data_IF_112435991657
#
_entry.id   IF_112435991657
#
_cell.length_a   1.000
_cell.length_b   1.000
_cell.length_c   1.000
_cell.angle_alpha   90.00
_cell.angle_beta   90.00
_cell.angle_gamma   90.00
#
_symmetry.space_group_name_H-M   'P 1'
#
loop_
_entity.id
_entity.type
_entity.pdbx_description
1 polymer ?
#
# COMPACT_ATOMS: atom_id res chain seq x y z
N UNK A 1 -8.18 15.32 -7.80
CA UNK A 1 -6.67 14.57 -6.66
C UNK A 1 -5.96 16.05 -6.31
N UNK A 2 -5.39 15.67 -4.95
CA UNK A 2 -4.76 16.55 -4.41
C UNK A 2 -3.53 17.10 -5.40
N UNK A 3 -2.85 18.25 -4.72
CA UNK A 3 -1.80 18.65 -5.97
C UNK A 3 -0.68 17.87 -5.81
N UNK A 4 0.20 17.66 -5.03
CA UNK A 4 1.34 16.73 -4.76
C UNK A 4 1.19 15.71 -5.74
N UNK A 5 -0.18 14.59 -5.63
CA UNK A 5 -0.14 13.70 -6.64
C UNK A 5 -0.53 13.96 -8.48
N UNK A 6 -0.73 14.80 -8.66
CA UNK A 6 -0.86 15.75 -10.09
C UNK A 6 0.30 15.93 -10.34
N UNK A 7 1.17 16.64 -9.43
CA UNK A 7 2.46 17.30 -9.96
C UNK A 7 3.10 16.21 -9.98
N UNK A 8 3.05 14.86 -9.03
CA UNK A 8 3.98 14.02 -9.51
C UNK A 8 3.62 12.88 -10.68
N UNK A 9 1.99 12.62 -10.88
CA UNK A 9 1.98 12.27 -12.56
C UNK A 9 2.74 13.22 -13.54
N UNK A 10 2.69 14.79 -13.79
CA UNK A 10 2.92 15.18 -14.73
C UNK A 10 4.71 15.70 -14.45
N UNK A 11 5.40 14.99 -13.34
CA UNK A 11 6.64 15.11 -13.55
C UNK A 11 7.28 14.24 -14.87
N UNK A 12 8.30 15.03 -15.25
CA UNK A 12 9.26 14.26 -15.79
C UNK A 12 10.93 13.67 -15.50
N UNK A 13 10.62 13.90 -14.02
CA UNK A 13 11.90 14.19 -13.20
C UNK A 13 12.39 12.91 -12.85
N UNK A 14 13.56 12.20 -12.21
CA UNK A 14 13.53 10.96 -11.54
C UNK A 14 12.76 10.52 -10.88
N UNK A 15 12.20 11.40 -9.79
CA UNK A 15 11.28 10.96 -8.98
C UNK A 15 9.81 10.75 -9.70
N UNK A 16 9.19 11.37 -11.03
CA UNK A 16 8.01 11.25 -11.45
C UNK A 16 7.86 10.07 -12.50
N UNK A 17 9.05 9.53 -12.85
CA UNK A 17 9.91 8.46 -13.72
C UNK A 17 10.10 7.50 -12.61
N UNK A 18 10.00 7.35 -11.35
CA UNK A 18 10.32 6.39 -10.75
C UNK A 18 8.92 6.11 -10.11
N UNK A 19 8.08 7.22 -9.50
CA UNK A 19 6.58 6.56 -9.43
C UNK A 19 5.75 6.08 -10.46
N UNK A 20 5.88 6.47 -12.09
CA UNK A 20 5.14 5.60 -12.92
C UNK A 20 5.38 4.41 -13.52
N UNK A 21 6.94 4.53 -12.89
CA UNK A 21 7.14 2.69 -13.22
C UNK A 21 6.71 1.93 -11.88
N UNK A 22 6.76 2.25 -10.92
CA UNK A 22 6.14 1.41 -9.96
C UNK A 22 4.61 1.50 -9.25
N UNK A 23 3.63 1.77 -10.16
CA UNK A 23 2.47 2.31 -9.72
C UNK A 23 1.70 1.21 -9.06
N UNK A 24 2.09 -0.48 -8.79
CA UNK A 24 1.46 -1.20 -8.17
C UNK A 24 1.91 -1.49 -7.05
N UNK A 25 3.34 -1.31 -7.13
CA UNK A 25 4.16 -1.52 -5.52
C UNK A 25 3.33 0.17 -4.50
N UNK A 26 3.41 1.63 -5.27
CA UNK A 26 3.46 2.58 -4.35
C UNK A 26 1.33 2.13 -4.17
N UNK A 27 0.76 1.78 -5.07
CA UNK A 27 -0.57 1.59 -4.34
C UNK A 27 -0.64 0.36 -3.52
N UNK A 28 0.16 -0.87 -3.50
CA UNK A 28 0.07 -1.98 -2.43
C UNK A 28 0.87 -1.54 -0.94
N UNK A 29 1.57 -0.20 -1.45
CA UNK A 29 2.00 0.28 0.14
C UNK A 29 1.11 1.16 0.98
N UNK A 30 0.53 1.51 0.18
CA UNK A 30 -0.74 2.46 0.67
C UNK A 30 -2.57 1.88 0.81
N UNK A 31 -2.60 0.49 0.27
CA UNK A 31 -3.59 -0.26 0.76
C UNK A 31 -4.30 -0.49 1.86
N UNK A 32 -5.46 0.15 1.96
CA UNK A 32 -6.20 -0.25 3.45
C UNK A 32 -6.42 -1.46 4.01
N UNK A 33 -6.54 -2.27 3.10
CA UNK A 33 -6.66 -3.90 3.58
C UNK A 33 -5.90 -5.16 2.93
N UNK A 34 -5.48 -6.58 2.99
CA UNK A 34 -4.60 -7.32 2.39
C UNK A 34 -5.58 -7.59 1.15
N UNK A 35 -5.11 -8.51 0.57
CA UNK A 35 -5.76 -9.56 0.01
C UNK A 35 -5.92 -10.94 0.37
N UNK A 36 -7.05 -11.54 1.22
CA UNK A 36 -6.81 -12.91 1.44
C UNK A 36 -7.21 -13.69 0.82
N UNK A 37 -6.18 -14.66 0.22
CA UNK A 37 -6.35 -15.38 -0.83
C UNK A 37 -5.08 -16.05 -1.06
N UNK A 38 -5.61 -17.61 -1.04
CA UNK A 38 -4.52 -18.34 -1.17
C UNK A 38 -3.57 -18.26 -2.34
N UNK A 39 -2.48 -17.53 -2.75
CA UNK A 39 -1.67 -17.36 -3.69
C UNK A 39 -0.86 -18.47 -3.95
N UNK A 40 -0.85 -19.56 -4.88
CA UNK A 40 -0.09 -20.92 -5.65
C UNK A 40 0.79 -20.46 -5.60
N UNK A 41 1.93 -21.11 -4.95
CA UNK A 41 3.64 -20.62 -5.20
C UNK A 41 4.28 -20.14 -5.83
N UNK A 42 4.95 -19.62 -5.07
CA UNK A 42 6.32 -18.83 -6.49
C UNK A 42 6.91 -20.06 -7.02
N UNK A 43 6.96 -21.15 -6.16
CA UNK A 43 7.33 -22.23 -6.87
C UNK A 43 6.80 -22.78 -8.09
N UNK A 44 5.60 -23.14 -7.79
CA UNK A 44 4.65 -23.66 -8.95
C UNK A 44 4.18 -22.70 -9.79
N UNK A 45 4.49 -21.33 -9.61
CA UNK A 45 4.30 -20.55 -10.52
C UNK A 45 5.97 -20.35 -12.08
N UNK A 46 6.99 -21.14 -11.31
CA UNK A 46 8.46 -21.00 -12.45
C UNK A 46 8.04 -22.38 -13.40
N UNK A 47 6.86 -23.07 -12.66
CA UNK A 47 7.01 -24.30 -13.54
C UNK A 47 5.40 -24.42 -14.57
N UNK A 48 5.23 -22.92 -14.66
CA UNK A 48 4.00 -22.60 -15.81
C UNK A 48 4.73 -21.26 -16.52
N UNK A 49 5.19 -22.36 -17.97
CA UNK A 49 5.58 -21.23 -19.13
C UNK A 49 5.52 -20.00 -19.17
N UNK A 50 4.23 -19.38 -18.43
CA UNK A 50 4.06 -18.16 -18.33
C UNK A 50 4.88 -17.27 -17.85
N UNK A 51 5.77 -17.19 -18.09
CA UNK A 51 7.21 -16.32 -17.59
C UNK A 51 7.66 -15.22 -18.70
N UNK A 52 6.69 -14.94 -19.72
CA UNK A 52 6.47 -14.18 -20.60
C UNK A 52 6.60 -12.55 -19.88
N UNK A 53 6.88 -11.64 -19.94
CA UNK A 53 6.90 -10.09 -19.70
C UNK A 53 5.79 -9.45 -20.25
N UNK A 54 4.16 -9.50 -19.10
CA UNK A 54 2.88 -9.56 -19.11
C UNK A 54 2.66 -9.77 -17.61
N UNK A 55 1.64 -9.89 -17.55
CA UNK A 55 0.39 -9.54 -16.61
C UNK A 55 0.71 -11.02 -15.95
N UNK A 56 1.27 -10.79 -14.62
CA UNK A 56 0.89 -11.75 -13.40
C UNK A 56 -0.69 -11.94 -13.09
N UNK A 57 -1.61 -12.54 -13.93
CA UNK A 57 -2.40 -13.09 -13.86
C UNK A 57 -2.75 -14.07 -12.82
N UNK A 58 -3.49 -14.51 -11.49
CA UNK A 58 -3.81 -15.25 -10.91
C UNK A 58 -5.01 -15.64 -10.98
N UNK A 59 -5.89 -16.76 -10.84
CA UNK A 59 -7.00 -17.00 -10.24
C UNK A 59 -7.44 -17.36 -9.13
N UNK A 60 -7.98 -16.34 -8.63
CA UNK A 60 -8.66 -16.51 -7.45
C UNK A 60 -10.09 -17.89 -7.73
N UNK A 61 -10.02 -19.34 -6.72
CA UNK A 61 -11.28 -20.30 -6.59
C UNK A 61 -12.21 -20.04 -5.65
N UNK A 62 -13.21 -19.48 -5.43
CA UNK A 62 -14.39 -19.28 -4.26
C UNK A 62 -14.49 -17.90 -4.51
N UNK A 63 -14.84 -16.97 -2.97
CA UNK A 63 -14.92 -15.86 -2.23
C UNK A 63 -13.52 -15.09 -2.22
N UNK A 64 -13.14 -13.80 -2.84
CA UNK A 64 -12.34 -12.93 -2.26
C UNK A 64 -13.08 -12.42 -1.21
N UNK A 65 -12.51 -12.70 -0.11
CA UNK A 65 -12.82 -12.00 0.92
C UNK A 65 -11.70 -10.34 1.54
N UNK A 66 -12.38 -9.40 1.84
CA UNK A 66 -11.50 -8.57 2.57
C UNK A 66 -11.05 -9.02 3.81
N UNK A 67 -9.59 -9.24 4.05
CA UNK A 67 -8.84 -9.87 5.22
C UNK A 67 -8.73 -8.18 6.15
N UNK A 68 -9.77 -7.66 6.78
CA UNK A 68 -9.93 -6.39 8.11
C UNK A 68 -9.41 -7.12 9.08
N UNK A 69 -7.73 -6.38 9.07
CA UNK A 69 -7.35 -6.94 10.59
C UNK A 69 -7.85 -5.76 11.85
N UNK A 70 -7.80 -6.15 13.14
CA UNK A 70 -8.26 -5.62 14.33
C UNK A 70 -7.42 -3.74 13.33
N UNK A 71 -8.11 -2.75 14.72
CA UNK A 71 -7.59 -1.53 14.01
C UNK A 71 -6.63 -0.78 14.96
N UNK A 72 -6.14 -1.69 15.84
CA UNK A 72 -4.90 -1.91 16.87
C UNK A 72 -4.13 -2.60 16.37
N UNK A 73 -2.83 -2.52 16.13
CA UNK A 73 -2.25 -3.79 16.53
C UNK A 73 -2.42 -4.56 17.31
N UNK A 74 -1.95 -5.83 17.38
CA UNK A 74 -1.55 -6.74 18.17
C UNK A 74 -0.29 -6.08 18.77
N UNK A 75 -0.74 -7.02 20.80
CA UNK A 75 0.86 -6.62 21.55
C UNK A 75 1.88 -7.32 20.58
N UNK A 76 2.66 -6.32 20.59
CA UNK A 76 4.07 -7.16 20.24
C UNK A 76 3.97 -7.01 18.37
N UNK A 77 3.23 -6.73 18.04
CA UNK A 77 2.64 -6.52 16.13
C UNK A 77 3.44 -5.16 15.70
N UNK A 78 3.99 -5.23 14.44
CA UNK A 78 4.06 -3.88 14.07
C UNK A 78 2.48 -3.47 13.13
N UNK A 79 1.87 -2.09 13.01
CA UNK A 79 0.92 -1.66 12.27
C UNK A 79 1.51 -2.10 10.79
N UNK A 80 -0.11 -2.74 10.16
CA UNK A 80 -0.08 -2.45 8.90
C UNK A 80 -1.48 -2.31 8.18
N UNK A 81 -1.53 -1.99 6.82
CA UNK A 81 -2.54 -1.51 5.92
C UNK A 81 -3.36 -0.27 6.75
N UNK A 82 -4.37 -0.45 7.13
CA UNK A 82 -4.96 0.66 7.51
C UNK A 82 -5.25 1.13 9.05
N UNK A 83 -4.57 -0.05 9.90
CA UNK A 83 -3.88 0.45 11.01
C UNK A 83 -2.51 2.02 11.25
N UNK A 84 -1.72 2.24 9.30
CA UNK A 84 -1.11 3.07 9.18
C UNK A 84 -1.53 4.23 8.94
N UNK A 85 -3.22 4.19 8.85
CA UNK A 85 -3.84 5.65 9.08
C UNK A 85 -3.88 6.76 10.00
N UNK A 86 -4.53 5.70 11.26
CA UNK A 86 -4.28 6.11 12.85
C UNK A 86 -2.95 6.86 13.34
N UNK A 87 -1.63 6.15 12.93
CA UNK A 87 -0.73 7.20 13.65
C UNK A 87 -0.05 7.78 12.66
N UNK A 88 0.78 9.02 13.47
CA UNK A 88 1.89 9.94 12.69
C UNK A 88 2.01 9.13 11.18
N UNK A 89 1.88 10.58 10.21
CA UNK A 89 2.43 10.65 8.95
C UNK A 89 3.66 9.86 9.06
N UNK A 90 4.57 10.55 9.99
CA UNK A 90 6.07 10.53 9.31
C UNK A 90 6.07 9.02 9.89
N UNK A 91 5.73 8.44 10.83
CA UNK A 91 5.90 7.24 11.18
C UNK A 91 5.27 5.77 10.95
N UNK A 92 4.46 6.69 10.48
CA UNK A 92 3.62 5.72 8.95
C UNK A 92 4.29 5.57 7.55
N UNK A 93 4.79 6.37 7.40
CA UNK A 93 6.00 6.53 6.07
C UNK A 93 7.18 5.41 6.42
N UNK A 94 7.82 5.70 7.72
CA UNK A 94 9.04 4.76 7.97
C UNK A 94 8.71 3.65 8.05
N UNK A 95 7.34 3.05 8.53
CA UNK A 95 6.67 1.52 8.11
C UNK A 95 6.32 1.29 7.34
N UNK A 96 6.32 2.24 6.32
CA UNK A 96 5.79 2.15 4.78
C UNK A 96 7.44 1.37 4.02
N UNK A 97 8.48 2.46 4.19
CA UNK A 97 9.82 2.30 3.61
C UNK A 97 10.53 1.28 4.07
N UNK A 98 10.31 0.65 5.03
CA UNK A 98 10.90 -0.75 5.58
C UNK A 98 10.42 -1.90 4.93
N UNK A 99 8.87 -1.54 4.38
CA UNK A 99 8.90 -3.25 3.89
C UNK A 99 8.93 -2.53 2.72
N UNK A 100 9.00 -1.58 1.86
CA UNK A 100 8.99 -0.96 0.11
C UNK A 100 10.45 -0.54 0.16
N UNK A 101 11.55 -0.97 0.54
CA UNK A 101 13.15 -0.38 0.33
C UNK A 101 13.52 -0.18 -1.15
N UNK A 102 12.72 -0.43 -2.11
CA UNK A 102 12.78 -0.17 -3.56
C UNK A 102 12.19 1.10 -3.73
N UNK A 103 11.50 1.55 -3.25
CA UNK A 103 10.51 2.60 -3.51
C UNK A 103 11.18 4.27 -2.89
N UNK A 104 10.97 5.11 -3.74
CA UNK A 104 11.28 6.48 -3.34
C UNK A 104 10.88 7.17 -1.93
N UNK A 105 11.57 7.06 -0.84
CA UNK A 105 11.56 7.60 0.35
C UNK A 105 10.82 8.77 0.88
N UNK A 106 11.46 9.83 0.10
CA UNK A 106 10.50 11.15 0.10
C UNK A 106 8.84 11.06 -0.96
N UNK A 107 9.06 10.12 -1.79
CA UNK A 107 7.54 10.17 -2.67
C UNK A 107 6.35 8.88 -1.37
N UNK A 108 7.35 8.03 -0.86
CA UNK A 108 6.18 7.60 0.91
C UNK A 108 5.90 8.60 1.37
N UNK A 109 7.07 9.62 1.86
CA UNK A 109 6.64 10.57 2.75
C UNK A 109 5.50 11.40 2.44
N UNK A 110 5.47 11.90 1.59
CA UNK A 110 4.86 12.84 0.89
C UNK A 110 3.46 12.32 0.45
N UNK A 111 3.44 11.32 -0.19
CA UNK A 111 1.86 10.89 0.03
C UNK A 111 1.62 10.37 1.30
N UNK A 112 2.01 9.77 2.74
CA UNK A 112 1.91 9.40 3.98
C UNK A 112 1.19 10.80 4.26
N UNK A 113 1.66 12.04 4.36
CA UNK A 113 0.96 12.81 4.55
C UNK A 113 -0.29 13.64 3.74
N UNK A 114 -0.22 13.24 2.30
CA UNK A 114 -0.94 14.19 1.88
C UNK A 114 -2.25 13.06 2.04
N UNK A 115 -2.24 11.83 1.98
CA UNK A 115 -2.96 11.25 2.13
C UNK A 115 -3.96 11.04 3.80
N UNK A 116 -3.01 11.32 5.06
CA UNK A 116 -3.54 11.69 6.23
C UNK A 116 -4.41 13.49 6.28
N UNK A 117 -4.07 13.76 5.44
CA UNK A 117 -5.12 15.01 4.84
C UNK A 117 -6.29 14.96 4.92
N UNK A 118 -6.19 14.31 3.18
CA UNK A 118 -7.26 14.32 2.33
C UNK A 118 -8.37 12.63 2.00
N UNK A 119 -7.46 11.90 2.32
CA UNK A 119 -8.35 10.77 2.46
C UNK A 119 -9.61 11.18 3.19
N UNK A 120 -10.88 10.09 2.65
CA UNK A 120 -11.71 10.66 3.74
C UNK A 120 -12.09 8.74 4.53
N UNK A 121 -11.23 7.93 4.10
CA UNK A 121 -11.31 6.75 4.72
C UNK A 121 -10.30 6.98 6.38
N UNK A 122 -9.39 7.65 5.87
CA UNK A 122 -8.18 7.66 7.27
C UNK A 122 -8.73 8.40 7.98
N UNK A 123 -9.64 8.93 8.22
CA UNK A 123 -10.23 9.86 8.94
C UNK A 123 -11.08 9.15 9.72
N UNK A 124 -12.13 8.24 8.75
CA UNK A 124 -13.10 7.59 9.32
C UNK A 124 -12.26 6.09 10.57
N UNK A 125 -11.10 6.03 9.73
CA UNK A 125 -10.20 5.02 10.56
C UNK A 125 -10.11 5.61 11.77
N UNK A 126 -9.75 6.82 11.74
CA UNK A 126 -8.91 7.47 12.93
C UNK A 126 -9.98 7.48 14.41
N UNK A 127 -10.76 8.07 13.43
CA UNK A 127 -12.25 8.16 14.40
C UNK A 127 -12.75 6.91 15.01
N UNK A 128 -12.89 5.85 14.64
CA UNK A 128 -13.44 4.90 15.34
C UNK A 128 -12.25 4.37 16.27
N UNK A 129 -10.83 4.75 15.63
CA UNK A 129 -10.03 4.06 16.98
C UNK A 129 -10.14 5.31 18.51
N UNK A 130 -10.54 6.34 17.73
CA UNK A 130 -10.81 7.29 18.98
C UNK A 130 -12.07 6.84 19.75
N UNK A 131 -12.66 5.86 19.16
CA UNK A 131 -13.68 5.67 20.40
C UNK A 131 -14.08 4.61 20.51
N UNK A 132 -13.11 3.24 20.46
CA UNK A 132 -12.22 2.34 20.92
C UNK A 132 -12.23 2.38 22.52
#
# INVERSE_FOLDING_TARGET
PPQYLKDLLASTDTQGRHFKDNPRQYNAAFAFISLGCDIVSAEDRANNNNNRSGLSAFQIHGALCHRHGPLTPVEGTEPSYAQLYIFDPSYAAERRQARNSNLDPEIIKELSVMLSQCNPFARVYRHAHEIL
#
